data_IF_223763645557
#
_entry.id   IF_223763645557
#
_cell.length_a   1.000
_cell.length_b   1.000
_cell.length_c   1.000
_cell.angle_alpha   90.00
_cell.angle_beta   90.00
_cell.angle_gamma   90.00
#
_symmetry.space_group_name_H-M   'P 1'
#
loop_
_entity.id
_entity.type
_entity.pdbx_description
1 polymer ?
#
# COMPACT_ATOMS: atom_id res chain seq x y z
N UNK A 1 4.69 -0.30 -25.43
CA UNK A 1 3.43 -0.99 -24.61
C UNK A 1 2.85 -0.17 -24.04
N UNK A 2 1.75 0.31 -23.65
CA UNK A 2 0.89 1.08 -22.41
C UNK A 2 1.21 1.07 -21.41
N UNK A 3 1.36 1.92 -20.90
CA UNK A 3 1.67 2.50 -19.24
C UNK A 3 0.73 1.38 -18.21
N UNK A 4 -0.50 0.93 -18.62
CA UNK A 4 -1.26 0.11 -17.83
C UNK A 4 -0.20 -1.67 -17.88
N UNK A 5 0.56 -2.26 -19.46
CA UNK A 5 1.08 -3.00 -18.91
C UNK A 5 2.37 -3.35 -18.43
N UNK A 6 3.39 -2.03 -18.76
CA UNK A 6 4.36 -1.57 -17.46
C UNK A 6 3.66 -2.25 -16.15
N UNK A 7 2.94 -1.28 -15.43
CA UNK A 7 2.76 -1.21 -14.01
C UNK A 7 2.07 -3.07 -14.14
N UNK A 8 1.29 -3.58 -14.88
CA UNK A 8 1.09 -4.65 -14.75
C UNK A 8 2.11 -5.52 -14.02
N UNK A 9 3.19 -5.67 -15.18
CA UNK A 9 4.22 -6.29 -15.47
C UNK A 9 4.95 -6.04 -13.98
N UNK A 10 5.22 -4.85 -13.76
CA UNK A 10 5.59 -4.40 -12.48
C UNK A 10 5.03 -4.92 -11.58
N UNK A 11 3.88 -4.89 -11.07
CA UNK A 11 2.96 -5.50 -9.95
C UNK A 11 3.36 -6.87 -9.62
N UNK A 12 3.24 -7.79 -10.96
CA UNK A 12 3.26 -9.32 -10.53
C UNK A 12 4.68 -9.41 -10.75
N UNK A 13 6.08 -8.50 -11.34
CA UNK A 13 7.18 -8.97 -10.62
C UNK A 13 7.15 -9.14 -8.83
N UNK A 14 6.77 -7.50 -8.66
CA UNK A 14 7.01 -7.79 -7.28
C UNK A 14 5.92 -8.39 -6.03
N UNK A 15 4.80 -9.54 -7.08
CA UNK A 15 3.99 -10.16 -6.56
C UNK A 15 3.31 -9.49 -5.73
N UNK A 16 2.50 -8.42 -6.05
CA UNK A 16 1.56 -7.22 -5.28
C UNK A 16 -0.15 -7.75 -6.17
N UNK A 17 -0.67 -7.89 -4.89
CA UNK A 17 -2.27 -7.62 -5.74
C UNK A 17 -2.88 -6.23 -6.39
N UNK A 18 -3.80 -6.26 -6.82
CA UNK A 18 -4.27 -5.30 -7.24
C UNK A 18 -4.34 -3.83 -6.62
N UNK A 19 -5.06 -4.16 -5.36
CA UNK A 19 -5.35 -3.42 -4.09
C UNK A 19 -4.02 -3.70 -3.26
N UNK A 20 -3.20 -2.40 -3.19
CA UNK A 20 -2.21 -2.51 -2.66
C UNK A 20 -1.81 -1.82 -2.27
N UNK A 21 -1.36 -1.24 -0.37
CA UNK A 21 -0.88 0.62 -0.14
C UNK A 21 0.81 0.56 -0.54
N UNK A 22 0.83 1.69 -0.28
CA UNK A 22 2.48 2.38 -0.14
C UNK A 22 3.22 1.53 0.96
N UNK A 23 2.94 0.99 1.66
CA UNK A 23 3.16 0.41 2.94
C UNK A 23 3.97 -1.25 2.62
N UNK A 24 2.44 -2.09 1.66
CA UNK A 24 2.72 -3.11 1.50
C UNK A 24 3.78 -3.54 0.06
N UNK A 25 3.92 -2.31 -0.63
CA UNK A 25 4.86 -2.35 -2.13
C UNK A 25 6.51 -1.88 -1.42
N UNK A 26 6.61 -1.36 0.18
CA UNK A 26 7.71 -0.60 0.42
C UNK A 26 7.82 -2.24 1.00
N UNK A 27 7.10 -3.00 1.97
CA UNK A 27 7.40 -4.25 2.59
C UNK A 27 7.58 -5.60 1.47
N UNK A 28 7.01 -5.80 0.36
CA UNK A 28 7.24 -6.49 -0.16
C UNK A 28 8.56 -6.32 -0.88
N UNK A 29 8.98 -5.12 -1.87
CA UNK A 29 10.45 -4.64 -2.02
C UNK A 29 11.46 -5.08 -0.99
N UNK A 30 11.61 -4.75 -0.38
CA UNK A 30 12.36 -5.06 1.38
C UNK A 30 12.69 -6.75 1.72
N UNK A 31 11.51 -7.58 0.93
CA UNK A 31 11.43 -9.31 1.71
C UNK A 31 12.36 -9.78 0.21
N UNK A 32 11.85 -9.44 -0.79
CA UNK A 32 12.40 -9.42 -1.63
C UNK A 32 13.78 -9.18 -2.09
N UNK A 33 14.46 -8.12 -1.71
CA UNK A 33 15.70 -8.17 -1.84
C UNK A 33 16.22 -8.93 -0.36
N UNK A 34 16.06 -9.32 0.40
CA UNK A 34 16.34 -9.93 1.34
C UNK A 34 16.43 -11.33 0.64
N UNK A 35 15.29 -11.93 0.14
CA UNK A 35 15.41 -13.30 -0.48
C UNK A 35 16.89 -13.20 -1.69
N UNK A 36 16.34 -12.42 -2.57
CA UNK A 36 17.36 -12.31 -3.97
C UNK A 36 18.57 -11.75 -4.10
N UNK A 37 19.28 -11.11 -2.61
CA UNK A 37 20.33 -10.43 -2.42
C UNK A 37 21.52 -11.22 -2.69
N UNK A 38 22.55 -10.61 -3.51
CA UNK A 38 24.01 -11.56 -4.17
C UNK A 38 24.36 -11.93 -2.84
N UNK A 39 24.61 -11.39 -1.72
CA UNK A 39 25.45 -11.41 -0.66
C UNK A 39 25.09 -13.01 0.09
N UNK A 40 24.00 -13.57 -0.08
CA UNK A 40 23.33 -14.51 0.59
C UNK A 40 23.60 -16.04 0.08
N UNK A 41 24.62 -15.94 -1.49
CA UNK A 41 24.73 -17.32 -1.76
C UNK A 41 25.81 -17.26 -2.63
N UNK A 42 26.25 -17.53 -2.81
CA UNK A 42 28.06 -17.43 -4.10
C UNK A 42 27.28 -18.28 -5.48
N UNK A 43 26.65 -18.96 -4.92
CA UNK A 43 25.85 -20.37 -6.75
C UNK A 43 24.82 -19.58 -6.63
N UNK A 44 25.17 -18.85 -8.23
CA UNK A 44 23.83 -18.19 -9.16
C UNK A 44 24.21 -16.86 -9.35
N UNK A 45 24.97 -16.11 -8.61
CA UNK A 45 25.39 -15.06 -8.50
C UNK A 45 25.06 -13.84 -9.81
N UNK A 46 24.92 -14.72 -10.65
CA UNK A 46 24.49 -13.80 -11.62
C UNK A 46 22.97 -13.52 -12.10
N UNK A 47 22.36 -14.70 -11.91
CA UNK A 47 20.74 -15.10 -11.90
C UNK A 47 20.49 -14.27 -10.90
N UNK A 48 20.80 -14.29 -9.78
CA UNK A 48 20.42 -13.48 -8.58
C UNK A 48 20.30 -12.00 -8.97
N UNK A 49 21.43 -11.26 -9.00
CA UNK A 49 22.25 -9.86 -10.05
C UNK A 49 20.70 -9.62 -10.66
N UNK A 50 20.40 -10.43 -12.01
CA UNK A 50 19.68 -9.85 -13.03
C UNK A 50 18.22 -9.72 -11.73
N UNK A 51 17.69 -11.01 -11.11
CA UNK A 51 16.73 -10.70 -10.31
C UNK A 51 16.61 -9.44 -9.61
N UNK A 52 17.52 -9.41 -8.96
CA UNK A 52 17.45 -7.53 -8.41
C UNK A 52 17.57 -6.44 -8.97
N UNK A 53 17.90 -6.58 -10.18
CA UNK A 53 17.59 -5.49 -11.04
C UNK A 53 16.17 -5.49 -11.36
N UNK A 54 15.65 -6.52 -12.05
CA UNK A 54 14.69 -6.80 -12.14
C UNK A 54 13.63 -6.46 -10.78
N UNK A 55 13.58 -6.48 -9.64
CA UNK A 55 13.04 -6.51 -8.57
C UNK A 55 13.02 -4.34 -8.33
N UNK A 56 14.10 -4.00 -8.43
CA UNK A 56 14.36 -1.99 -8.14
C UNK A 56 13.72 -1.58 -9.16
N UNK A 57 13.39 -2.02 -10.74
CA UNK A 57 13.05 -1.49 -11.53
C UNK A 57 11.74 -1.65 -11.27
N UNK A 58 11.11 -2.62 -11.01
CA UNK A 58 9.51 -2.96 -11.27
C UNK A 58 9.50 -1.82 -10.10
N UNK A 59 10.12 -1.53 -8.32
CA UNK A 59 9.90 -0.90 -7.61
C UNK A 59 9.93 0.51 -8.01
N UNK A 60 10.84 0.92 -8.82
CA UNK A 60 10.76 2.85 -9.60
C UNK A 60 9.80 3.08 -10.63
N UNK A 61 9.42 1.89 -10.61
CA UNK A 61 8.00 1.95 -11.56
C UNK A 61 6.83 2.12 -11.08
N UNK A 62 6.37 1.13 -10.12
CA UNK A 62 5.40 1.24 -9.54
C UNK A 62 5.55 3.20 -8.40
N UNK A 63 6.66 3.13 -7.58
CA UNK A 63 7.13 4.28 -7.17
C UNK A 63 6.34 5.34 -8.03
N UNK A 64 6.95 5.68 -9.33
CA UNK A 64 7.20 6.61 -10.16
C UNK A 64 5.36 7.13 -10.11
N UNK A 65 4.55 5.97 -10.45
CA UNK A 65 3.12 6.63 -10.94
C UNK A 65 2.31 6.53 -9.25
N UNK A 66 2.80 6.10 -8.22
CA UNK A 66 2.75 6.64 -7.21
C UNK A 66 2.82 7.84 -6.65
N UNK A 67 3.86 8.26 -7.45
CA UNK A 67 4.35 9.68 -7.34
C UNK A 67 3.30 10.57 -8.07
N UNK A 68 3.26 10.70 -8.98
CA UNK A 68 2.62 11.07 -10.03
C UNK A 68 1.10 10.89 -9.59
N UNK A 69 0.74 10.21 -8.95
CA UNK A 69 -0.84 10.23 -8.09
C UNK A 69 -1.07 11.75 -7.60
N UNK A 70 -2.18 12.26 -8.42
CA UNK A 70 -2.56 13.94 -7.35
C UNK A 70 -3.73 13.14 -6.29
N UNK A 71 -3.56 13.36 -5.27
CA UNK A 71 -4.46 12.81 -4.40
C UNK A 71 -5.50 14.18 -4.46
N UNK A 72 -6.33 14.29 -4.37
CA UNK A 72 -7.31 15.49 -3.72
C UNK A 72 -8.04 14.79 -2.15
N UNK A 73 -7.99 16.15 -1.93
CA UNK A 73 -8.13 16.66 -0.54
C UNK A 73 -9.24 17.06 -0.57
N UNK A 74 -10.30 16.48 -0.74
CA UNK A 74 -11.94 16.72 -1.23
C UNK A 74 -12.21 15.88 -0.10
N UNK A 75 -13.46 16.61 0.83
CA UNK A 75 -13.87 16.31 1.64
C UNK A 75 -14.84 15.12 1.29
N UNK A 76 -15.05 14.75 -0.09
CA UNK A 76 -16.11 13.62 -0.23
C UNK A 76 -15.09 12.27 -0.97
N UNK A 77 -13.48 12.49 -0.57
CA UNK A 77 -12.85 11.82 -1.34
C UNK A 77 -12.08 11.40 0.22
N UNK A 78 -11.76 12.18 0.88
CA UNK A 78 -11.63 11.91 2.28
C UNK A 78 -12.72 10.78 2.92
N UNK A 79 -13.51 11.09 2.66
CA UNK A 79 -15.00 10.26 3.31
C UNK A 79 -15.21 8.99 2.76
N UNK A 80 -14.16 8.46 1.64
CA UNK A 80 -14.09 7.69 1.17
C UNK A 80 -13.54 6.24 2.26
N UNK A 81 -12.43 6.65 2.84
CA UNK A 81 -11.15 6.26 3.39
C UNK A 81 -11.47 6.71 5.26
N UNK A 82 -12.58 7.60 5.41
CA UNK A 82 -12.70 7.73 7.11
C UNK A 82 -12.86 5.79 7.21
N UNK A 83 -12.31 5.95 8.64
CA UNK A 83 -12.62 4.76 9.69
C UNK A 83 -14.29 4.89 9.55
N UNK A 84 -14.56 3.50 9.80
CA UNK A 84 -15.93 3.10 10.02
C UNK A 84 -16.46 3.59 11.50
N UNK A 85 -15.63 3.87 12.66
CA UNK A 85 -15.92 4.57 13.73
C UNK A 85 -15.99 6.17 13.65
N UNK A 86 -14.98 6.83 13.00
CA UNK A 86 -15.57 8.18 12.89
C UNK A 86 -16.86 8.69 11.44
N UNK A 87 -17.16 7.64 10.80
CA UNK A 87 -18.47 7.63 10.16
C UNK A 87 -19.63 7.46 10.93
N UNK A 88 -19.46 6.19 12.07
CA UNK A 88 -20.43 6.39 12.53
C UNK A 88 -20.51 7.37 13.82
N UNK A 89 -19.75 7.77 14.68
CA UNK A 89 -19.57 9.31 15.18
C UNK A 89 -19.95 10.58 14.40
N UNK A 90 -20.22 10.62 13.20
CA UNK A 90 -20.45 11.51 12.05
C UNK A 90 -21.78 11.96 12.09
N UNK A 91 -22.45 10.49 11.79
CA UNK A 91 -23.83 10.07 11.09
C UNK A 91 -24.80 9.85 12.78
N UNK A 92 -24.26 9.27 13.70
CA UNK A 92 -25.23 9.25 14.75
C UNK A 92 -24.50 9.76 16.17
N UNK A 93 -23.18 10.49 16.40
CA UNK A 93 -22.81 10.78 17.58
C UNK A 93 -23.48 11.58 17.98
N UNK A 94 -24.13 12.74 17.60
CA UNK A 94 -25.41 13.49 17.77
C UNK A 94 -26.30 13.12 17.96
N UNK A 95 -26.77 11.88 17.86
CA UNK A 95 -28.08 11.31 17.52
C UNK A 95 -28.78 10.99 19.41
N UNK A 96 -29.70 11.57 19.82
CA UNK A 96 -29.77 11.90 21.65
C UNK A 96 -30.16 10.33 21.77
N UNK A 97 -30.73 9.43 21.06
CA UNK A 97 -30.40 7.85 21.38
C UNK A 97 -28.93 7.19 21.58
N UNK A 98 -28.12 7.56 20.64
CA UNK A 98 -26.54 6.80 20.53
C UNK A 98 -25.69 7.42 20.96
N UNK A 99 -26.02 9.34 20.95
CA UNK A 99 -24.60 10.01 21.14
C UNK A 99 -24.88 10.38 22.42
N UNK A 100 -25.21 10.24 23.35
CA UNK A 100 -24.99 10.47 24.81
C UNK A 100 -24.58 9.07 25.65
N UNK A 101 -23.82 7.98 25.15
CA UNK A 101 -22.89 6.91 25.89
C UNK A 101 -22.17 8.30 26.91
N UNK A 102 -22.67 8.57 27.91
CA UNK A 102 -22.13 9.16 29.08
C UNK A 102 -21.48 7.64 29.58
N UNK A 103 -19.98 7.48 29.35
CA UNK A 103 -19.36 6.45 30.87
C UNK A 103 -19.50 7.04 31.85
N UNK A 104 -21.01 7.83 32.40
CA UNK A 104 -20.76 7.87 33.72
C UNK A 104 -21.58 6.35 34.60
N UNK A 105 -20.64 5.71 35.24
CA UNK A 105 -21.15 4.77 36.52
C UNK A 105 -20.97 3.34 35.89
N UNK A 106 -20.08 2.88 36.14
CA UNK A 106 -20.17 1.89 37.92
C UNK A 106 -18.67 1.23 38.00
N UNK A 107 -18.11 2.04 39.49
CA UNK A 107 -17.27 1.54 40.35
C UNK A 107 -16.07 0.96 40.30
#
# INVERSE_FOLDING_TARGET
MGKYEEITKARTTLELNEFATLKDIKNKYRELLKEWHPDLCKENEDIRKVKTIEIINAYRTIMNYCEQYRFSFSKEEIEKYISPEELWTKRFGSDPIWGNYNDEEQD
#
